data_IF_308828455889
#
_entry.id   IF_308828455889
#
_cell.length_a   1.000
_cell.length_b   1.000
_cell.length_c   1.000
_cell.angle_alpha   90.00
_cell.angle_beta   90.00
_cell.angle_gamma   90.00
#
_symmetry.space_group_name_H-M   'P 1'
#
loop_
_entity.id
_entity.type
_entity.pdbx_description
1 polymer ?
#
# COMPACT_ATOMS: atom_id res chain seq x y z
N UNK A 1 -20.68 -3.61 -1.65
CA UNK A 1 -18.97 -3.97 -1.56
C UNK A 1 -18.67 -4.99 -1.10
N UNK A 2 -17.69 -5.53 -2.44
CA UNK A 2 -17.09 -6.59 -1.98
C UNK A 2 -15.62 -6.55 -1.38
N UNK A 3 -16.10 -7.51 -0.39
CA UNK A 3 -15.11 -7.55 1.29
C UNK A 3 -13.39 -7.47 0.14
N UNK A 4 -12.29 -7.15 0.44
CA UNK A 4 -10.90 -7.26 0.47
C UNK A 4 -11.07 -8.82 -0.07
N UNK A 5 -10.63 -9.03 -1.35
CA UNK A 5 -10.33 -10.77 -1.28
C UNK A 5 -9.60 -11.28 -1.13
N UNK A 6 -9.20 -12.55 0.36
CA UNK A 6 -8.34 -12.19 1.32
C UNK A 6 -7.00 -12.81 0.29
N UNK A 7 -6.87 -13.10 -0.80
CA UNK A 7 -6.02 -13.51 -1.84
C UNK A 7 -5.15 -12.17 -1.84
N UNK A 8 -5.73 -11.27 -2.21
CA UNK A 8 -4.61 -9.77 -2.67
C UNK A 8 -4.18 -9.45 -1.33
N UNK A 9 -5.23 -9.21 -0.25
CA UNK A 9 -4.55 -9.04 1.07
C UNK A 9 -3.55 -9.79 1.66
N UNK A 10 -3.51 -10.91 1.44
CA UNK A 10 -2.45 -12.16 1.60
C UNK A 10 -1.42 -11.93 0.87
N UNK A 11 -1.45 -11.52 -0.27
CA UNK A 11 -0.17 -11.81 -1.15
C UNK A 11 0.27 -10.32 -0.72
N UNK A 12 -0.19 -9.29 -0.62
CA UNK A 12 0.36 -8.18 -0.03
C UNK A 12 0.94 -8.31 1.75
N UNK A 13 0.54 -8.56 2.15
CA UNK A 13 0.97 -9.05 3.52
C UNK A 13 2.84 -10.11 3.38
N UNK A 14 2.38 -11.14 2.61
CA UNK A 14 3.17 -11.40 1.98
C UNK A 14 4.73 -10.98 1.28
N UNK A 15 4.08 -9.74 1.11
CA UNK A 15 5.13 -9.22 -0.17
C UNK A 15 6.26 -8.17 1.32
N UNK A 16 4.97 -7.97 1.85
CA UNK A 16 5.67 -6.58 3.03
C UNK A 16 6.60 -7.73 3.52
N UNK A 17 6.19 -8.21 4.09
CA UNK A 17 6.96 -9.76 4.88
C UNK A 17 8.32 -10.02 4.34
N UNK A 18 8.38 -10.36 3.12
CA UNK A 18 9.73 -10.36 2.50
C UNK A 18 10.41 -9.64 2.50
N UNK A 19 10.11 -8.13 1.99
CA UNK A 19 10.99 -6.96 2.66
C UNK A 19 11.49 -6.84 4.06
N UNK A 20 11.25 -7.78 4.44
CA UNK A 20 11.57 -7.14 6.67
C UNK A 20 10.82 -6.28 7.03
N UNK A 21 10.01 -5.85 6.27
CA UNK A 21 8.69 -4.90 7.17
C UNK A 21 8.04 -5.59 7.93
N UNK A 22 6.46 -5.21 8.95
CA UNK A 22 6.08 -5.19 9.39
C UNK A 22 4.71 -5.65 8.34
N UNK A 23 3.82 -6.65 8.37
CA UNK A 23 2.94 -6.93 7.65
C UNK A 23 1.12 -6.34 8.15
N UNK A 24 1.82 -5.91 9.51
CA UNK A 24 0.56 -5.40 10.19
C UNK A 24 -0.37 -3.96 9.74
N UNK A 25 -1.64 -4.32 9.92
CA UNK A 25 -2.20 -2.96 9.18
C UNK A 25 -2.49 -3.12 7.77
N UNK A 26 -1.69 -3.74 6.94
CA UNK A 26 -1.61 -3.98 5.82
C UNK A 26 -2.99 -4.97 4.98
N UNK A 27 -3.68 -4.09 4.13
CA UNK A 27 -4.74 -4.38 3.25
C UNK A 27 -4.65 -4.02 1.87
N UNK A 28 -5.65 -4.98 1.16
CA UNK A 28 -5.52 -4.81 -0.32
C UNK A 28 -6.92 -5.12 -0.52
N UNK A 29 -7.66 -4.37 -1.19
CA UNK A 29 -8.66 -4.80 -1.96
C UNK A 29 -9.45 -4.51 -3.47
N UNK A 30 -9.56 -5.19 -5.00
CA UNK A 30 -10.20 -5.11 -5.80
C UNK A 30 -10.93 -4.35 -5.81
N UNK A 31 -11.33 -2.78 -6.36
CA UNK A 31 -12.49 -2.15 -6.82
C UNK A 31 -13.12 -3.12 -7.71
N UNK A 32 -14.18 -1.94 -8.15
CA UNK A 32 -15.44 -2.23 -9.29
C UNK A 32 -14.18 -1.76 -10.57
N UNK A 33 -13.61 -0.93 -10.35
CA UNK A 33 -13.13 -0.29 -11.51
C UNK A 33 -11.56 -0.90 -12.30
N UNK A 34 -11.65 -2.06 -11.53
CA UNK A 34 -10.62 -2.78 -12.22
C UNK A 34 -9.17 -2.53 -11.43
N UNK A 35 -8.66 -1.97 -10.26
CA UNK A 35 -8.02 -1.24 -9.80
C UNK A 35 -7.26 -2.06 -8.58
N UNK A 36 -6.91 -2.08 -8.21
CA UNK A 36 -6.33 -2.56 -6.54
C UNK A 36 -6.03 -1.25 -5.83
N UNK A 37 -6.72 -0.99 -4.25
CA UNK A 37 -6.56 -0.26 -3.60
C UNK A 37 -6.01 -0.92 -2.30
N UNK A 38 -4.99 -0.31 -2.04
CA UNK A 38 -3.57 -0.38 -1.36
C UNK A 38 -4.07 0.51 -0.13
N UNK A 39 -4.25 -0.11 1.40
CA UNK A 39 -3.86 0.55 2.45
C UNK A 39 -2.65 -0.31 4.04
N UNK A 40 -2.11 0.83 3.97
CA UNK A 40 -1.60 1.27 5.34
C UNK A 40 -2.23 1.55 6.52
N UNK A 41 -1.18 1.40 7.85
CA UNK A 41 -1.33 2.55 8.77
C UNK A 41 -1.55 3.90 8.57
N UNK A 42 -0.76 4.13 7.65
CA UNK A 42 0.25 4.96 7.34
C UNK A 42 -0.46 6.08 6.68
N UNK A 43 -0.37 5.26 5.42
CA UNK A 43 -1.07 5.56 3.97
C UNK A 43 -1.78 4.87 3.23
N UNK A 44 -2.30 5.14 2.43
CA UNK A 44 -3.02 4.51 0.78
C UNK A 44 -2.50 4.82 -0.38
N UNK A 45 -2.71 3.81 -1.28
CA UNK A 45 -2.37 3.73 -2.77
C UNK A 45 -3.31 3.37 -3.68
N UNK A 46 -3.27 3.90 -4.68
CA UNK A 46 -4.59 2.82 -5.96
C UNK A 46 -3.42 2.61 -7.34
N UNK A 47 -3.37 1.72 -7.55
CA UNK A 47 -2.48 1.31 -8.25
C UNK A 47 -3.84 0.36 -10.00
N UNK A 48 -3.61 0.48 -10.97
CA UNK A 48 -3.82 -0.92 -11.81
C UNK A 48 -3.89 -2.02 -11.42
N UNK A 49 -4.97 -2.79 -11.75
CA UNK A 49 -4.86 -3.98 -11.56
C UNK A 49 -3.29 -5.06 -12.29
N UNK A 50 -3.34 -4.31 -13.17
CA UNK A 50 -2.01 -4.69 -14.05
C UNK A 50 -0.82 -4.46 -13.45
N UNK A 51 0.19 -5.11 -13.23
CA UNK A 51 1.40 -4.74 -13.00
C UNK A 51 1.81 -4.24 -10.77
N UNK A 52 0.57 -4.15 -10.38
CA UNK A 52 0.40 -3.00 -9.18
C UNK A 52 1.07 -3.68 -8.41
N UNK A 53 2.12 -4.64 -8.16
CA UNK A 53 2.53 -5.38 -6.84
C UNK A 53 4.39 -4.97 -7.60
N UNK A 54 4.54 -4.98 -8.19
CA UNK A 54 5.92 -4.16 -8.80
C UNK A 54 5.84 -2.97 -8.39
N UNK A 55 4.59 -2.03 -9.02
CA UNK A 55 4.72 -0.24 -8.67
C UNK A 55 4.65 -0.18 -6.43
N UNK A 56 3.44 -0.94 -6.15
CA UNK A 56 3.94 -1.70 -4.55
C UNK A 56 4.86 -1.90 -3.96
N UNK A 57 5.69 -2.43 -4.93
CA UNK A 57 7.43 -2.65 -4.06
C UNK A 57 8.03 -1.80 -4.54
N UNK A 58 8.34 -1.31 -5.08
CA UNK A 58 8.66 0.23 -5.47
C UNK A 58 8.17 1.60 -4.59
N UNK A 59 7.16 1.46 -4.72
CA UNK A 59 6.78 2.20 -3.33
C UNK A 59 6.88 1.95 -2.09
N UNK A 60 7.12 0.50 -1.30
CA UNK A 60 7.36 0.06 -0.31
C UNK A 60 9.51 0.37 0.12
N UNK A 61 10.06 0.70 -0.90
CA UNK A 61 11.60 0.42 -0.84
C UNK A 61 11.43 2.18 -0.88
N UNK A 62 10.91 2.94 -1.54
CA UNK A 62 10.67 4.49 -1.09
C UNK A 62 10.21 5.30 -0.32
N UNK A 63 9.91 4.32 0.78
CA UNK A 63 8.81 4.74 2.43
C UNK A 63 7.55 5.32 2.13
N UNK A 64 6.94 5.06 0.90
CA UNK A 64 6.13 6.01 0.70
C UNK A 64 5.15 5.46 2.21
N UNK A 65 5.21 3.98 2.35
CA UNK A 65 4.02 3.96 3.51
C UNK A 65 4.68 4.05 4.98
N UNK A 66 5.95 4.24 4.87
CA UNK A 66 6.81 4.64 6.64
C UNK A 66 5.75 6.11 6.91
N UNK A 67 5.74 5.43 8.09
CA UNK A 67 4.53 6.68 9.06
C UNK A 67 5.81 8.20 9.24
N UNK A 68 7.14 7.80 9.58
CA UNK A 68 7.70 8.50 8.87
C UNK A 68 8.05 9.86 8.34
N UNK A 69 7.46 9.29 7.16
CA UNK A 69 7.53 9.74 5.92
C UNK A 69 6.64 11.12 5.85
N UNK A 70 5.34 11.11 6.63
CA UNK A 70 4.27 11.31 6.87
C UNK A 70 4.51 13.11 7.70
N UNK A 71 5.71 13.29 8.61
CA UNK A 71 5.84 13.86 10.06
C UNK A 71 6.45 14.97 9.48
N UNK A 72 6.86 14.92 8.06
CA UNK A 72 7.13 15.95 7.38
C UNK A 72 6.06 17.49 7.05
N UNK A 73 6.11 18.53 7.83
CA UNK A 73 5.65 19.60 8.16
C UNK A 73 5.37 20.22 6.64
N UNK A 74 4.69 20.54 5.91
CA UNK A 74 4.50 21.57 4.58
C UNK A 74 5.07 22.76 4.85
N UNK A 75 6.38 23.04 4.22
CA UNK A 75 7.11 23.84 4.47
C UNK A 75 5.64 25.56 4.31
N UNK A 76 5.31 26.26 5.47
CA UNK A 76 4.59 27.49 5.30
C UNK A 76 5.18 28.20 4.24
N UNK A 77 4.49 28.35 3.69
CA UNK A 77 4.75 29.57 2.07
C UNK A 77 4.65 30.78 3.02
N UNK A 78 6.01 31.74 3.20
CA UNK A 78 6.24 32.51 3.49
C UNK A 78 5.48 34.16 3.17
#
# INVERSE_FOLDING_TARGET
MREPAPQETQLLRQLVSVQGRDPGGFSAALLPSGSISVRSPAAAAFYPLDGWTHRFVRHLHQGYFDPRALAQPTPRAN
#
